data_IF_018747175086
#
_entry.id   IF_018747175086
#
_cell.length_a   1.000
_cell.length_b   1.000
_cell.length_c   1.000
_cell.angle_alpha   90.00
_cell.angle_beta   90.00
_cell.angle_gamma   90.00
#
_symmetry.space_group_name_H-M   'P 1'
#
loop_
_entity.id
_entity.type
_entity.pdbx_description
1 polymer ?
#
# COMPACT_ATOMS: atom_id res chain seq x y z
N UNK A 1 -5.32 -17.14 -9.72
CA UNK A 1 -6.06 -17.40 -8.54
C UNK A 1 -7.00 -15.92 -9.09
N UNK A 2 -8.47 -16.33 -8.56
CA UNK A 2 -9.71 -15.09 -8.69
C UNK A 2 -8.91 -13.87 -7.72
N UNK A 3 -9.08 -12.73 -7.91
CA UNK A 3 -8.85 -11.33 -7.34
C UNK A 3 -9.77 -11.57 -6.48
N UNK A 4 -9.87 -11.75 -4.96
CA UNK A 4 -10.72 -12.05 -3.74
C UNK A 4 -11.02 -10.47 -2.79
N UNK A 5 -9.59 -9.78 -2.93
CA UNK A 5 -9.78 -8.97 -2.01
C UNK A 5 -9.77 -7.41 -2.42
N UNK A 6 -10.91 -6.51 -1.72
CA UNK A 6 -10.91 -5.57 -1.82
C UNK A 6 -10.18 -4.48 -0.80
N UNK A 7 -9.54 -5.45 0.33
CA UNK A 7 -8.99 -4.29 1.05
C UNK A 7 -7.60 -5.46 1.44
N UNK A 8 -6.80 -4.73 1.79
CA UNK A 8 -5.61 -5.81 2.24
C UNK A 8 -4.13 -4.80 3.11
N UNK A 9 -4.16 -5.07 3.74
CA UNK A 9 -3.19 -4.49 4.97
C UNK A 9 -2.12 -5.22 5.10
N UNK A 10 -0.93 -4.55 4.66
CA UNK A 10 0.39 -5.60 4.95
C UNK A 10 1.16 -4.23 6.41
N UNK A 11 1.07 -5.52 7.10
CA UNK A 11 2.11 -5.02 8.51
C UNK A 11 2.79 -6.60 8.40
N UNK A 12 3.64 -5.78 7.17
CA UNK A 12 4.92 -7.14 7.23
C UNK A 12 6.34 -7.81 8.09
N UNK A 13 6.70 -8.31 7.80
CA UNK A 13 7.99 -8.38 8.53
C UNK A 13 9.04 -7.52 8.33
N UNK A 14 9.69 -6.61 8.83
CA UNK A 14 10.73 -5.51 8.76
C UNK A 14 11.89 -5.65 7.78
N UNK A 15 11.72 -7.32 7.60
CA UNK A 15 13.00 -7.49 6.27
C UNK A 15 12.19 -7.17 5.26
N UNK A 16 13.20 -6.64 4.18
CA UNK A 16 13.18 -6.41 2.39
C UNK A 16 12.36 -7.47 1.46
N UNK A 17 13.21 -8.66 1.98
CA UNK A 17 12.29 -9.70 1.25
C UNK A 17 11.10 -10.23 1.47
N UNK A 18 10.58 -9.85 2.79
CA UNK A 18 9.08 -9.96 3.35
C UNK A 18 8.54 -9.17 3.27
N UNK A 19 8.49 -7.85 3.09
CA UNK A 19 8.22 -6.81 2.34
C UNK A 19 7.82 -6.89 1.02
N UNK A 20 8.98 -7.07 0.47
CA UNK A 20 8.50 -7.43 -1.31
C UNK A 20 7.71 -8.35 -1.76
N UNK A 21 7.90 -9.62 -0.77
CA UNK A 21 7.18 -10.75 -1.19
C UNK A 21 5.59 -10.85 -0.83
N UNK A 22 5.20 -9.98 -0.21
CA UNK A 22 3.90 -9.48 0.74
C UNK A 22 3.30 -8.03 0.17
N UNK A 23 4.02 -7.86 -0.71
CA UNK A 23 3.83 -6.72 -1.65
C UNK A 23 3.05 -7.25 -2.85
N UNK A 24 4.15 -8.04 -3.34
CA UNK A 24 3.58 -8.91 -4.69
C UNK A 24 2.49 -10.06 -4.72
N UNK A 25 2.41 -10.12 -3.22
CA UNK A 25 1.45 -11.34 -2.95
C UNK A 25 -0.10 -10.62 -2.71
N UNK A 26 -0.05 -9.16 -2.16
CA UNK A 26 -1.34 -8.16 -2.17
C UNK A 26 -1.64 -8.06 -3.52
N UNK A 27 -0.61 -7.48 -4.29
CA UNK A 27 -1.03 -7.34 -5.65
C UNK A 27 -2.00 -7.86 -6.90
N UNK A 28 -1.46 -9.41 -6.22
CA UNK A 28 -2.00 -10.30 -7.27
C UNK A 28 -3.10 -10.68 -6.62
N UNK A 29 -3.25 -10.71 -5.49
CA UNK A 29 -4.70 -10.81 -4.15
C UNK A 29 -5.87 -9.76 -4.53
N UNK A 30 -5.64 -8.29 -4.33
CA UNK A 30 -6.51 -7.30 -4.71
C UNK A 30 -7.31 -7.38 -5.99
N UNK A 31 -8.51 -7.64 -5.72
CA UNK A 31 -9.52 -7.08 -7.08
C UNK A 31 -10.65 -6.16 -6.79
N UNK A 32 -11.80 -6.26 -7.21
CA UNK A 32 -12.72 -5.27 -7.51
C UNK A 32 -12.56 -4.11 -7.81
N UNK A 33 -14.18 -3.21 -8.09
CA UNK A 33 -14.03 -2.11 -8.92
C UNK A 33 -13.28 -0.87 -7.77
N UNK A 34 -13.54 -1.07 -6.59
CA UNK A 34 -13.17 -0.15 -5.78
C UNK A 34 -12.22 -0.79 -4.72
N UNK A 35 -10.74 -0.96 -4.79
CA UNK A 35 -9.99 -1.22 -4.07
C UNK A 35 -9.02 -0.20 -3.36
N UNK A 36 -8.30 -1.34 -2.43
CA UNK A 36 -7.63 -0.41 -1.01
C UNK A 36 -5.70 -1.67 -0.87
N UNK A 37 -5.02 -1.09 -0.72
CA UNK A 37 -3.89 -1.74 -0.14
C UNK A 37 -2.88 -0.57 0.80
N UNK A 38 -2.67 -1.14 2.35
CA UNK A 38 -2.16 -0.04 3.09
C UNK A 38 -1.03 -0.45 3.62
N UNK A 39 0.10 -0.14 3.54
CA UNK A 39 1.13 -0.63 4.28
C UNK A 39 1.73 0.53 5.49
N UNK A 40 1.96 -0.36 6.18
CA UNK A 40 2.54 -0.21 7.36
C UNK A 40 4.58 0.55 7.54
N UNK A 41 4.80 1.42 8.05
CA UNK A 41 6.33 1.29 8.40
C UNK A 41 7.35 2.44 7.76
N UNK A 42 5.78 3.09 6.77
CA UNK A 42 6.47 4.01 5.74
C UNK A 42 7.07 5.29 6.38
N UNK A 43 8.24 5.51 6.17
CA UNK A 43 8.83 6.57 6.90
C UNK A 43 9.58 6.16 8.48
N UNK A 44 9.67 4.52 8.58
CA UNK A 44 10.25 4.41 9.80
C UNK A 44 11.91 4.56 10.01
N UNK A 45 12.89 5.12 10.65
CA UNK A 45 14.04 5.10 9.97
C UNK A 45 14.97 3.65 10.45
N UNK A 46 14.18 3.24 11.54
CA UNK A 46 14.78 1.31 11.47
C UNK A 46 14.50 0.98 10.18
N UNK A 47 13.67 0.92 9.36
CA UNK A 47 13.50 0.25 8.14
C UNK A 47 14.05 1.28 6.72
N UNK A 48 14.45 1.38 6.69
CA UNK A 48 14.74 2.41 5.44
C UNK A 48 14.62 1.91 4.14
N UNK A 49 14.73 0.73 4.02
CA UNK A 49 14.86 -0.45 2.58
C UNK A 49 13.48 -0.35 2.44
N UNK A 50 12.46 -0.63 3.55
CA UNK A 50 10.88 -0.64 3.04
C UNK A 50 10.40 0.63 2.36
N UNK A 51 10.76 1.69 2.81
CA UNK A 51 10.54 3.19 2.19
C UNK A 51 10.95 3.60 1.29
N UNK A 52 12.03 2.68 0.68
CA UNK A 52 12.78 3.00 -0.56
C UNK A 52 12.07 1.79 -1.65
N UNK A 53 11.46 0.89 -0.92
CA UNK A 53 10.58 -0.47 -1.95
C UNK A 53 9.51 0.81 -2.58
N UNK A 54 8.60 1.16 -1.01
CA UNK A 54 7.47 1.95 -1.65
C UNK A 54 7.69 2.89 -2.29
N UNK A 55 8.25 3.66 -2.55
CA UNK A 55 8.92 5.07 -3.30
C UNK A 55 9.61 4.53 -4.59
N UNK A 56 10.31 3.36 -4.95
CA UNK A 56 10.20 2.69 -6.08
C UNK A 56 8.88 2.29 -6.68
N UNK A 57 8.28 1.57 -5.47
CA UNK A 57 6.96 1.30 -6.31
C UNK A 57 5.90 2.65 -6.77
N UNK A 58 5.72 3.78 -6.22
CA UNK A 58 5.42 4.97 -6.82
C UNK A 58 5.59 5.26 -7.96
N UNK A 59 6.57 5.02 -8.78
CA UNK A 59 6.62 4.60 -9.91
C UNK A 59 5.70 3.96 -10.99
N UNK A 60 5.40 3.36 -10.22
CA UNK A 60 4.39 2.48 -10.97
C UNK A 60 3.03 2.63 -10.53
N UNK A 61 2.80 2.40 -8.95
CA UNK A 61 1.09 2.99 -9.04
C UNK A 61 1.45 3.95 -8.09
N UNK A 62 0.03 4.57 -8.31
CA UNK A 62 0.11 5.86 -7.03
C UNK A 62 -0.29 5.51 -5.59
N UNK A 63 0.30 6.10 -5.07
CA UNK A 63 0.70 6.00 -3.77
C UNK A 63 0.57 7.57 -2.87
N UNK A 64 -0.38 7.48 -1.37
CA UNK A 64 -0.72 8.56 -0.63
C UNK A 64 0.06 8.30 0.56
N UNK A 65 0.77 9.21 1.11
CA UNK A 65 1.21 9.01 2.72
C UNK A 65 -0.17 9.56 3.64
N UNK A 66 -0.79 8.82 4.43
CA UNK A 66 -1.32 9.33 5.72
C UNK A 66 -0.69 10.18 6.57
N UNK A 67 -0.58 11.50 6.49
CA UNK A 67 0.20 12.28 7.21
C UNK A 67 0.02 12.44 8.95
N UNK A 68 1.25 12.24 9.69
CA UNK A 68 1.26 12.08 10.83
C UNK A 68 1.03 10.82 11.28
N UNK A 69 1.35 9.96 10.27
CA UNK A 69 1.84 8.36 10.48
C UNK A 69 2.09 7.61 9.98
N UNK A 70 2.90 6.17 10.09
CA UNK A 70 3.61 5.71 8.70
C UNK A 70 2.61 4.47 7.62
N UNK A 71 1.81 5.17 7.88
CA UNK A 71 0.93 4.27 6.94
C UNK A 71 0.82 5.04 5.61
N UNK A 72 1.07 4.68 4.87
CA UNK A 72 1.08 4.80 2.95
C UNK A 72 0.05 4.05 1.91
N UNK A 73 -1.11 4.18 1.61
CA UNK A 73 -1.75 3.61 0.89
C UNK A 73 -1.91 3.54 -0.98
N UNK A 74 -2.45 2.89 -1.44
CA UNK A 74 -2.78 2.67 -2.74
C UNK A 74 -4.21 2.29 -2.50
N UNK A 75 -4.98 3.34 -3.55
CA UNK A 75 -6.30 3.48 -3.61
C UNK A 75 -6.78 3.71 -4.86
N UNK A 76 -7.83 2.39 -5.70
CA UNK A 76 -8.27 2.54 -6.97
C UNK A 76 -9.46 2.35 -6.71
N UNK A 77 -10.22 2.93 -8.10
CA UNK A 77 -11.66 2.73 -8.24
C UNK A 77 -12.30 3.96 -7.64
N UNK A 78 -11.92 5.06 -6.74
CA UNK A 78 -11.81 6.17 -6.43
C UNK A 78 -10.84 7.31 -6.45
N UNK A 79 -11.39 8.44 -6.96
CA UNK A 79 -10.41 9.54 -6.51
C UNK A 79 -10.49 10.28 -5.39
N UNK A 80 -8.85 10.16 -4.69
CA UNK A 80 -9.31 11.88 -3.50
C UNK A 80 -9.74 12.54 -3.39
N UNK A 81 -10.73 13.38 -2.89
CA UNK A 81 -11.22 14.35 -2.74
C UNK A 81 -13.00 13.76 -3.43
N UNK A 82 -13.48 12.98 -3.66
CA UNK A 82 -14.67 13.23 -4.43
C UNK A 82 -15.75 12.99 -2.99
N UNK A 83 -15.49 12.51 -1.99
CA UNK A 83 -15.78 12.53 -0.94
C UNK A 83 -15.34 13.47 0.09
N UNK A 84 -15.36 14.56 0.20
CA UNK A 84 -15.64 15.20 1.48
C UNK A 84 -17.18 16.53 1.86
N UNK A 85 -18.29 15.66 1.64
CA UNK A 85 -19.28 16.23 1.37
C UNK A 85 -20.13 15.83 2.67
N UNK A 86 -20.41 16.56 3.55
CA UNK A 86 -20.81 16.55 5.08
C UNK A 86 -20.20 15.65 6.20
#
# INVERSE_FOLDING_TARGET
MKKKFEFIFVDANHEYVYVKKDTENALKMIGGETNCIVWHDYGNPQFPELTRYLENLASDIELYHVEGTMLVFHLQGKALGDERAS
#
